data_IF_565453954771
#
_entry.id   IF_565453954771
#
_cell.length_a   1.000
_cell.length_b   1.000
_cell.length_c   1.000
_cell.angle_alpha   90.00
_cell.angle_beta   90.00
_cell.angle_gamma   90.00
#
_symmetry.space_group_name_H-M   'P 1'
#
loop_
_entity.id
_entity.type
_entity.pdbx_description
1 polymer ?
#
# COMPACT_ATOMS: atom_id res chain seq x y z
N UNK A 1 9.59 6.81 9.27
CA UNK A 1 10.43 6.84 7.67
C UNK A 1 10.85 5.09 7.56
N UNK A 2 11.41 4.79 6.68
CA UNK A 2 11.13 3.58 6.67
C UNK A 2 13.30 3.81 6.25
N UNK A 3 13.76 2.80 7.26
CA UNK A 3 15.15 3.10 7.22
C UNK A 3 15.92 2.77 5.70
N UNK A 4 17.28 2.61 5.50
CA UNK A 4 17.99 1.77 4.61
C UNK A 4 17.99 0.55 4.23
N UNK A 5 18.23 -0.20 5.64
CA UNK A 5 18.18 -1.60 5.73
C UNK A 5 17.09 -2.06 5.51
N UNK A 6 16.15 -1.64 6.14
CA UNK A 6 14.61 -2.19 6.15
C UNK A 6 13.71 -2.03 4.60
N UNK A 7 14.65 -1.02 3.87
CA UNK A 7 14.48 -1.32 2.34
C UNK A 7 14.90 -1.88 1.93
N UNK A 8 16.23 -2.32 1.58
CA UNK A 8 16.79 -3.55 1.10
C UNK A 8 16.30 -4.73 1.81
N UNK A 9 16.22 -4.88 2.76
CA UNK A 9 15.04 -6.23 3.00
C UNK A 9 14.08 -6.07 2.45
N UNK A 10 13.06 -5.29 2.61
CA UNK A 10 11.67 -4.98 1.73
C UNK A 10 12.15 -5.52 0.00
N UNK A 11 13.23 -4.63 -0.51
CA UNK A 11 13.40 -4.68 -1.72
C UNK A 11 14.09 -6.75 -2.49
N UNK A 12 14.69 -7.32 -1.61
CA UNK A 12 15.14 -8.79 -1.66
C UNK A 12 13.98 -9.53 -1.26
N UNK A 13 13.56 -9.04 -0.41
CA UNK A 13 12.15 -10.79 0.38
C UNK A 13 10.74 -10.41 -0.46
N UNK A 14 10.85 -9.26 -1.25
CA UNK A 14 9.26 -8.53 -1.84
C UNK A 14 9.95 -8.60 -3.45
N UNK A 15 10.89 -9.56 -3.65
CA UNK A 15 11.10 -9.33 -5.14
C UNK A 15 10.38 -9.47 -6.16
N UNK A 16 9.36 -10.45 -5.75
CA UNK A 16 7.73 -11.36 -6.70
C UNK A 16 6.95 -11.28 -6.63
N UNK A 17 6.76 -10.30 -5.26
CA UNK A 17 5.59 -9.96 -4.89
C UNK A 17 4.85 -8.71 -5.96
N UNK A 18 4.07 -8.61 -6.54
CA UNK A 18 3.22 -7.19 -7.46
C UNK A 18 2.27 -6.71 -6.46
N UNK A 19 1.94 -7.46 -5.42
CA UNK A 19 0.37 -6.71 -5.08
C UNK A 19 1.48 -5.91 -3.92
N UNK A 20 0.68 -4.70 -2.87
CA UNK A 20 1.15 -4.09 -1.95
C UNK A 20 1.36 -2.65 -2.62
N UNK A 21 2.17 -2.29 -1.80
CA UNK A 21 2.87 -0.33 -1.75
C UNK A 21 4.55 -0.83 -1.17
N UNK A 22 5.15 0.73 -2.00
CA UNK A 22 6.02 1.02 -1.73
C UNK A 22 6.19 2.41 -1.46
N UNK A 23 6.66 2.84 -0.33
CA UNK A 23 7.05 3.68 0.16
C UNK A 23 7.94 4.76 -0.68
N UNK A 24 7.98 6.41 -0.72
CA UNK A 24 9.21 7.05 -1.28
C UNK A 24 10.34 6.71 -0.67
N UNK A 25 10.31 6.60 0.33
CA UNK A 25 11.72 6.37 1.47
C UNK A 25 12.20 5.04 1.06
N UNK A 26 11.30 4.29 0.87
CA UNK A 26 11.92 2.85 0.28
C UNK A 26 11.91 2.36 -0.88
N UNK A 27 11.83 2.91 -1.64
CA UNK A 27 12.12 3.45 -3.36
C UNK A 27 13.38 4.15 -3.59
N UNK A 28 13.61 5.33 -3.05
CA UNK A 28 14.79 6.02 -3.31
C UNK A 28 16.18 5.42 -2.46
N UNK A 29 15.57 4.61 -1.67
CA UNK A 29 17.00 4.02 -0.89
C UNK A 29 17.27 3.25 -1.76
N UNK A 30 16.67 2.01 -2.38
CA UNK A 30 16.78 1.07 -2.82
C UNK A 30 17.53 1.68 -4.47
N UNK A 31 16.96 2.31 -4.94
CA UNK A 31 17.52 3.32 -6.39
C UNK A 31 19.36 3.75 -6.50
N UNK A 32 18.82 4.26 -4.48
CA UNK A 32 20.59 4.60 -4.74
C UNK A 32 21.41 4.15 -4.40
N UNK A 33 21.41 2.97 -3.67
CA UNK A 33 22.23 1.50 -2.98
C UNK A 33 22.23 1.02 -4.70
N UNK A 34 21.39 0.81 -5.50
CA UNK A 34 21.77 -0.45 -7.14
C UNK A 34 22.24 1.06 -7.86
N UNK A 35 22.27 2.11 -7.63
CA UNK A 35 22.68 2.78 -8.64
C UNK A 35 24.53 2.93 -8.12
N UNK A 36 24.53 3.05 -6.82
CA UNK A 36 26.27 2.87 -6.05
C UNK A 36 26.82 1.87 -6.69
N UNK A 37 26.05 0.18 -6.48
CA UNK A 37 26.50 -1.00 -6.88
C UNK A 37 26.64 -1.26 -7.96
N UNK A 38 25.80 -0.53 -9.20
CA UNK A 38 25.61 -0.85 -10.77
C UNK A 38 26.92 0.60 -11.12
N UNK A 39 27.61 1.72 -10.46
CA UNK A 39 28.85 2.50 -10.64
C UNK A 39 29.90 1.97 -10.40
N UNK A 40 30.13 1.00 -9.04
CA UNK A 40 31.13 0.35 -8.47
C UNK A 40 31.39 -0.44 -9.48
N UNK A 41 30.42 -1.57 -9.96
CA UNK A 41 30.88 -2.79 -10.84
C UNK A 41 31.39 -2.24 -12.48
N UNK A 42 30.43 -1.40 -12.70
CA UNK A 42 31.17 -0.94 -14.23
C UNK A 42 32.70 0.14 -14.15
N UNK A 43 32.59 0.73 -12.53
CA UNK A 43 34.31 1.05 -12.61
C UNK A 43 35.43 -0.28 -12.45
N UNK A 44 34.99 -1.55 -11.90
CA UNK A 44 35.59 -2.55 -12.01
C UNK A 44 36.26 -3.37 -13.13
N UNK A 45 34.58 -3.37 -13.78
CA UNK A 45 34.74 -3.61 -15.69
C UNK A 45 35.49 -3.25 -16.35
N UNK A 46 35.64 -1.71 -16.04
CA UNK A 46 36.29 -0.76 -17.07
C UNK A 46 37.85 -0.57 -16.64
N UNK A 47 38.05 -0.81 -15.05
CA UNK A 47 39.68 -1.23 -15.09
C UNK A 47 39.89 -2.36 -15.57
N UNK A 48 39.65 -3.73 -15.27
CA UNK A 48 39.78 -5.17 -15.59
C UNK A 48 39.97 -5.24 -17.02
N UNK A 49 39.22 -4.21 -17.94
CA UNK A 49 39.24 -4.24 -19.17
C UNK A 49 40.67 -3.33 -20.01
N UNK A 50 41.15 -1.85 -19.21
CA UNK A 50 42.19 -1.17 -19.22
C UNK A 50 43.56 -2.02 -18.59
N UNK A 51 43.51 -2.79 -17.94
CA UNK A 51 44.84 -3.64 -17.18
C UNK A 51 45.32 -4.74 -18.20
N UNK A 52 44.21 -5.07 -19.05
CA UNK A 52 44.15 -6.45 -19.69
C UNK A 52 43.80 -7.71 -19.40
N UNK A 53 43.23 -7.29 -17.64
CA UNK A 53 42.58 -8.55 -17.11
C UNK A 53 42.08 -9.37 -17.76
N UNK A 54 41.13 -8.67 -18.48
CA UNK A 54 39.68 -8.96 -19.31
C UNK A 54 39.79 -8.59 -20.54
N UNK A 55 39.79 -9.54 -21.30
CA UNK A 55 40.20 -9.17 -23.06
C UNK A 55 38.94 -9.82 -23.84
N UNK A 56 38.09 -10.03 -22.86
CA UNK A 56 36.89 -10.91 -23.25
C UNK A 56 35.86 -9.70 -24.38
N UNK A 57 35.50 -9.85 -25.64
CA UNK A 57 34.26 -9.25 -26.16
C UNK A 57 33.20 -9.72 -25.76
N UNK A 58 32.27 -10.77 -24.92
CA UNK A 58 31.52 -11.16 -24.66
C UNK A 58 31.09 -10.50 -23.24
N UNK A 59 30.10 -9.39 -22.97
CA UNK A 59 29.14 -9.07 -22.36
C UNK A 59 29.11 -9.88 -20.83
N UNK A 60 28.81 -11.03 -20.73
CA UNK A 60 29.11 -12.03 -19.76
C UNK A 60 30.05 -12.17 -18.51
N UNK A 61 31.13 -11.67 -19.58
CA UNK A 61 32.40 -12.30 -19.10
C UNK A 61 32.56 -10.79 -17.80
N UNK A 62 31.56 -9.80 -17.56
CA UNK A 62 31.71 -8.14 -16.73
C UNK A 62 31.00 -8.50 -15.70
N UNK A 63 30.85 -7.84 -14.01
CA UNK A 63 30.14 -8.14 -13.73
C UNK A 63 28.91 -7.19 -13.42
N UNK A 64 28.82 -5.91 -14.15
CA UNK A 64 27.79 -5.28 -14.20
C UNK A 64 26.62 -5.96 -14.92
N UNK A 65 26.60 -6.71 -16.09
CA UNK A 65 25.49 -7.26 -16.63
C UNK A 65 24.65 -8.78 -15.37
N UNK A 66 25.65 -8.76 -14.73
CA UNK A 66 24.69 -9.96 -13.92
C UNK A 66 24.62 -9.26 -13.03
N UNK A 67 24.61 -8.13 -12.77
CA UNK A 67 23.59 -7.12 -11.28
C UNK A 67 22.64 -6.63 -12.53
N UNK A 68 22.75 -6.17 -13.23
CA UNK A 68 21.11 -6.26 -14.06
C UNK A 68 20.46 -7.25 -14.08
N UNK A 69 20.67 -8.42 -14.62
CA UNK A 69 20.04 -9.54 -14.74
C UNK A 69 19.10 -10.24 -13.60
N UNK A 70 19.77 -10.38 -12.52
CA UNK A 70 19.83 -10.27 -11.02
C UNK A 70 18.65 -9.23 -10.54
N UNK A 71 19.04 -8.05 -10.83
CA UNK A 71 18.05 -6.53 -10.16
C UNK A 71 16.74 -6.74 -10.63
N UNK A 72 16.75 -7.38 -11.94
CA UNK A 72 15.93 -6.38 -13.27
C UNK A 72 14.14 -6.81 -12.41
N UNK A 73 14.16 -7.92 -12.11
CA UNK A 73 12.85 -8.50 -11.80
C UNK A 73 12.25 -7.95 -10.26
N UNK A 74 12.83 -7.86 -9.26
CA UNK A 74 12.79 -6.68 -8.03
C UNK A 74 12.89 -5.29 -8.53
N UNK A 75 13.44 -4.84 -9.00
CA UNK A 75 13.46 -3.62 -9.43
C UNK A 75 11.98 -3.22 -10.22
N UNK A 76 12.06 -3.99 -11.12
CA UNK A 76 10.14 -4.04 -11.79
C UNK A 76 8.96 -4.01 -10.90
N UNK A 77 9.06 -4.82 -9.25
CA UNK A 77 7.95 -5.22 -8.77
C UNK A 77 8.29 -4.07 -7.71
N UNK A 78 9.40 -3.39 -7.76
CA UNK A 78 9.46 -2.22 -6.75
C UNK A 78 8.93 -1.06 -7.14
N UNK A 79 8.75 -1.19 -8.57
CA UNK A 79 8.17 -0.09 -9.66
C UNK A 79 7.46 -0.08 -9.98
N UNK A 80 6.30 -1.31 -9.63
CA UNK A 80 4.83 -1.51 -9.54
C UNK A 80 4.52 -1.30 -8.08
N UNK A 81 4.49 -1.48 -7.29
CA UNK A 81 4.60 -1.23 -5.43
C UNK A 81 4.64 0.23 -5.50
N UNK A 82 5.63 1.07 -6.29
CA UNK A 82 5.76 2.41 -5.95
C UNK A 82 4.54 2.81 -6.52
N UNK A 83 4.35 2.44 -8.20
CA UNK A 83 3.20 3.35 -8.49
C UNK A 83 1.67 2.88 -7.93
N UNK A 84 1.11 1.64 -7.55
CA UNK A 84 0.43 1.22 -6.50
C UNK A 84 0.29 2.31 -5.68
N UNK A 85 1.71 2.80 -4.62
CA UNK A 85 1.28 3.67 -3.62
C UNK A 85 1.02 5.15 -4.12
N UNK A 86 0.59 5.52 -5.20
CA UNK A 86 0.43 6.57 -5.89
C UNK A 86 -1.40 6.47 -6.49
N UNK A 87 -1.46 5.42 -6.32
CA UNK A 87 -3.23 5.06 -6.82
C UNK A 87 -3.10 4.41 -8.50
N UNK A 88 -1.46 4.66 -8.85
CA UNK A 88 -1.82 4.36 -10.26
C UNK A 88 -1.38 2.61 -10.67
N UNK A 89 -2.05 2.04 -11.74
CA UNK A 89 -1.45 0.63 -11.77
C UNK A 89 -0.03 0.41 -12.71
N UNK A 90 0.54 -0.76 -12.44
CA UNK A 90 1.79 -0.94 -12.75
C UNK A 90 2.29 -0.87 -14.16
N UNK A 91 1.05 -0.71 -14.88
CA UNK A 91 1.34 -0.77 -16.71
C UNK A 91 1.46 0.78 -16.70
N UNK A 92 1.57 1.81 -16.28
CA UNK A 92 1.85 2.93 -16.00
C UNK A 92 3.80 3.09 -16.60
N UNK A 93 4.11 1.84 -16.18
CA UNK A 93 5.66 1.68 -16.27
C UNK A 93 5.71 1.46 -17.85
N UNK A 94 5.01 1.08 -19.06
CA UNK A 94 5.11 0.82 -20.40
C UNK A 94 5.33 2.14 -21.24
N UNK A 95 4.95 2.92 -20.29
CA UNK A 95 5.59 4.46 -20.82
C UNK A 95 6.96 4.87 -21.24
N UNK A 96 7.61 3.76 -20.82
CA UNK A 96 8.98 4.13 -20.97
C UNK A 96 9.33 4.08 -22.14
N UNK A 97 8.67 2.93 -22.85
CA UNK A 97 9.09 2.59 -24.25
C UNK A 97 8.63 4.15 -25.37
N UNK A 98 8.00 4.96 -24.80
CA UNK A 98 8.26 6.50 -25.14
C UNK A 98 9.30 7.22 -24.85
N UNK A 99 10.60 7.42 -25.88
CA UNK A 99 11.56 7.83 -25.88
C UNK A 99 11.62 9.44 -25.24
N UNK A 100 12.62 9.90 -24.53
CA UNK A 100 12.69 11.30 -23.44
C UNK A 100 11.46 11.33 -22.41
N UNK A 101 10.35 11.24 -23.04
CA UNK A 101 8.82 11.51 -22.54
C UNK A 101 8.51 10.95 -21.20
N UNK A 102 8.49 9.37 -22.04
CA UNK A 102 7.77 8.69 -21.04
C UNK A 102 7.96 8.15 -19.63
N UNK A 103 10.06 8.17 -19.64
CA UNK A 103 10.77 8.48 -18.35
C UNK A 103 10.56 9.60 -17.54
N UNK A 104 10.62 10.89 -18.35
CA UNK A 104 10.16 11.87 -17.51
C UNK A 104 8.97 12.24 -16.63
N UNK A 105 8.02 11.88 -17.40
CA UNK A 105 6.64 11.37 -16.65
C UNK A 105 6.51 10.53 -15.62
N UNK A 106 7.41 9.19 -15.69
CA UNK A 106 7.43 7.94 -14.44
C UNK A 106 8.00 8.62 -13.27
N UNK A 107 9.19 9.40 -13.84
CA UNK A 107 9.83 10.13 -12.63
C UNK A 107 9.05 10.72 -11.77
N UNK A 108 8.57 11.55 -12.27
CA UNK A 108 7.30 12.52 -11.72
C UNK A 108 6.71 11.50 -10.49
N UNK A 109 5.41 10.65 -10.99
CA UNK A 109 4.64 9.93 -10.80
C UNK A 109 5.74 9.03 -8.97
N UNK A 110 6.83 8.63 -9.39
CA UNK A 110 7.66 7.86 -8.42
C UNK A 110 8.37 9.19 -7.55
N UNK A 111 8.17 10.37 -7.76
CA UNK A 111 8.44 11.07 -6.83
C UNK A 111 7.19 12.15 -5.98
N UNK A 112 6.33 11.13 -6.42
CA UNK A 112 4.56 11.95 -5.97
C UNK A 112 4.04 11.03 -4.14
N UNK A 113 3.32 11.88 -3.50
CA UNK A 113 3.06 11.49 -2.26
C UNK A 113 2.25 10.21 -2.54
N UNK A 114 2.17 9.31 -1.42
CA UNK A 114 1.91 8.20 -0.94
C UNK A 114 0.31 8.65 -0.95
N UNK A 115 -0.63 7.24 -1.31
CA UNK A 115 -1.92 8.35 -0.68
C UNK A 115 -2.20 8.07 0.42
N UNK A 116 -2.69 8.99 1.33
CA UNK A 116 -2.94 9.17 2.55
C UNK A 116 -4.00 7.86 2.94
N UNK A 117 -4.82 7.36 2.17
CA UNK A 117 -5.95 6.66 2.52
C UNK A 117 -5.31 5.39 2.04
N UNK A 118 -6.19 4.41 2.63
CA UNK A 118 -6.37 3.01 2.02
C UNK A 118 -6.81 2.86 0.30
N UNK A 119 -5.75 2.46 -0.37
CA UNK A 119 -6.38 2.07 -1.96
C UNK A 119 -6.41 1.07 -2.47
N UNK A 120 -6.94 0.74 -3.54
CA UNK A 120 -7.48 -0.78 -4.17
C UNK A 120 -6.16 -1.73 -3.64
N UNK A 121 -4.32 -1.25 -3.39
CA UNK A 121 -3.72 -2.28 -3.34
C UNK A 121 -3.25 -1.99 -1.95
N UNK A 122 -3.92 -1.84 -0.70
CA UNK A 122 -4.20 -1.76 0.53
C UNK A 122 -3.68 -0.77 1.63
N UNK A 123 -3.38 -0.54 2.39
CA UNK A 123 -3.19 0.22 3.74
C UNK A 123 -1.63 0.91 3.53
N UNK A 124 -1.49 2.03 3.44
CA UNK A 124 -0.10 2.86 3.26
C UNK A 124 0.22 2.18 4.43
N UNK A 125 1.56 2.12 4.05
CA UNK A 125 2.87 1.83 4.95
C UNK A 125 3.49 3.14 6.09
N UNK A 126 2.66 3.39 7.09
CA UNK A 126 2.98 4.22 7.65
C UNK A 126 2.99 4.34 9.19
N UNK A 127 2.94 4.79 10.11
CA UNK A 127 2.26 4.94 11.53
C UNK A 127 0.39 4.85 11.42
N UNK A 128 -0.31 4.14 11.36
CA UNK A 128 -1.42 4.46 11.47
C UNK A 128 -1.86 5.73 11.60
N UNK A 129 -2.58 6.56 11.22
CA UNK A 129 -3.43 7.67 11.76
C UNK A 129 -4.15 6.79 12.30
N UNK A 130 -4.00 6.89 13.80
CA UNK A 130 -5.13 6.88 14.66
C UNK A 130 -6.39 7.96 13.72
N UNK A 131 -7.47 7.00 12.86
CA UNK A 131 -8.55 7.59 12.57
C UNK A 131 -8.98 8.04 14.42
N UNK A 132 -9.29 9.27 14.52
CA UNK A 132 -9.96 9.70 15.43
C UNK A 132 -11.28 8.28 16.09
N UNK A 133 -11.19 7.39 16.97
CA UNK A 133 -11.97 6.53 17.38
C UNK A 133 -13.48 7.60 17.30
N UNK A 134 -14.39 6.96 16.11
CA UNK A 134 -15.58 7.79 16.32
C UNK A 134 -16.36 8.39 17.60
N UNK A 135 -15.67 7.71 18.74
CA UNK A 135 -16.02 7.54 19.94
C UNK A 135 -14.92 8.58 20.67
N UNK A 136 -14.12 9.19 20.25
CA UNK A 136 -13.14 10.59 20.95
C UNK A 136 -13.77 11.70 21.51
N UNK A 137 -14.80 11.54 22.78
CA UNK A 137 -15.55 12.66 23.12
C UNK A 137 -14.53 13.68 22.67
N UNK A 138 -15.46 14.33 21.40
CA UNK A 138 -15.37 16.16 21.81
C UNK A 138 -15.28 16.88 22.30
N UNK A 139 -14.07 17.60 23.41
CA UNK A 139 -14.55 18.58 24.79
C UNK A 139 -15.68 18.99 24.45
N UNK A 140 -16.38 18.92 25.01
CA UNK A 140 -18.28 19.68 25.61
C UNK A 140 -19.53 18.76 24.84
N UNK A 141 -19.26 17.74 24.87
CA UNK A 141 -20.35 16.38 24.21
C UNK A 141 -20.98 16.55 25.58
N UNK A 142 -22.22 16.35 25.86
CA UNK A 142 -22.95 15.85 27.19
C UNK A 142 -22.84 14.64 27.56
N UNK A 143 -23.05 14.55 28.99
CA UNK A 143 -22.86 13.34 30.04
C UNK A 143 -23.02 11.92 29.40
N UNK A 144 -22.08 11.25 29.45
CA UNK A 144 -21.95 9.81 28.64
C UNK A 144 -22.82 9.26 29.02
N UNK A 145 -23.83 8.98 27.96
CA UNK A 145 -24.49 7.63 27.78
C UNK A 145 -23.66 6.53 28.48
N UNK A 146 -24.22 5.86 29.14
CA UNK A 146 -23.51 5.07 29.89
C UNK A 146 -23.75 3.70 28.83
N UNK A 147 -22.18 3.39 28.55
CA UNK A 147 -22.28 2.55 27.29
C UNK A 147 -22.37 0.73 27.99
N UNK A 148 -23.33 0.17 27.82
CA UNK A 148 -23.15 -1.48 28.50
C UNK A 148 -22.52 -2.01 27.76
N UNK A 149 -21.40 -2.64 28.24
CA UNK A 149 -20.20 -3.56 27.46
C UNK A 149 -21.09 -4.80 27.31
N UNK A 150 -21.82 -4.98 27.55
CA UNK A 150 -22.50 -6.39 27.77
C UNK A 150 -24.21 -6.24 27.00
N UNK A 151 -24.01 -4.92 25.78
CA UNK A 151 -24.95 -5.21 25.16
C UNK A 151 -24.94 -5.57 23.84
N UNK A 152 -23.95 -5.95 23.49
CA UNK A 152 -23.95 -7.24 22.29
C UNK A 152 -24.09 -8.52 22.55
N UNK A 153 -23.98 -8.86 24.36
CA UNK A 153 -23.96 -10.42 24.57
C UNK A 153 -25.39 -10.92 24.89
N UNK A 154 -26.39 -9.39 24.70
CA UNK A 154 -27.94 -9.93 25.43
C UNK A 154 -28.57 -10.57 24.39
N UNK A 155 -28.33 -10.68 23.40
CA UNK A 155 -28.98 -11.50 22.52
C UNK A 155 -28.19 -12.72 22.62
N UNK A 156 -27.08 -13.38 22.85
CA UNK A 156 -27.31 -15.11 23.07
C UNK A 156 -27.29 -15.23 24.60
N UNK A 157 -27.48 -14.12 25.59
CA UNK A 157 -28.36 -14.60 26.78
C UNK A 157 -29.27 -14.80 26.83
N UNK A 158 -30.36 -14.02 25.83
CA UNK A 158 -31.47 -14.14 25.71
C UNK A 158 -31.77 -15.54 24.64
N UNK A 159 -31.16 -16.09 23.96
CA UNK A 159 -31.31 -16.60 22.85
C UNK A 159 -31.99 -18.12 23.35
N UNK A 160 -31.94 -18.44 24.28
CA UNK A 160 -32.63 -19.88 25.01
C UNK A 160 -34.22 -19.39 25.57
N UNK A 161 -34.33 -17.87 25.42
CA UNK A 161 -35.93 -17.55 25.63
C UNK A 161 -37.04 -17.45 24.82
N UNK A 162 -38.04 -17.81 24.56
CA UNK A 162 -38.73 -17.37 23.50
C UNK A 162 -39.40 -15.94 23.93
N UNK A 163 -39.51 -15.05 22.24
CA UNK A 163 -39.72 -13.86 22.98
C UNK A 163 -41.24 -13.52 23.09
N UNK A 164 -41.38 -12.23 24.06
CA UNK A 164 -43.04 -12.56 24.28
C UNK A 164 -43.48 -11.60 23.06
N UNK A 165 -45.04 -11.99 23.64
CA UNK A 165 -45.81 -10.82 22.39
C UNK A 165 -45.80 -9.79 22.28
N UNK A 166 -45.54 -9.18 23.59
CA UNK A 166 -45.18 -7.28 23.58
C UNK A 166 -43.81 -6.90 22.96
N UNK A 167 -42.47 -8.08 23.06
CA UNK A 167 -41.77 -7.54 22.48
C UNK A 167 -41.90 -7.65 20.88
N UNK A 168 -42.39 -9.04 20.29
CA UNK A 168 -42.89 -9.20 19.23
C UNK A 168 -43.55 -8.09 18.66
N UNK A 169 -44.44 -7.54 19.04
CA UNK A 169 -45.38 -6.42 18.62
C UNK A 169 -44.45 -5.07 17.98
N UNK A 170 -43.32 -4.88 19.45
CA UNK A 170 -42.08 -3.81 19.54
C UNK A 170 -41.79 -3.86 18.02
N UNK A 171 -41.01 -4.89 17.99
CA UNK A 171 -39.71 -5.35 16.72
C UNK A 171 -40.73 -5.06 15.44
N UNK A 172 -41.82 -5.42 15.64
CA UNK A 172 -42.86 -5.53 14.23
C UNK A 172 -42.69 -3.57 13.51
N UNK A 173 -43.10 -2.89 14.61
CA UNK A 173 -43.24 -1.92 14.69
C UNK A 173 -41.87 -1.12 14.14
N UNK A 174 -40.98 -1.73 14.46
CA UNK A 174 -39.29 -0.55 14.17
C UNK A 174 -39.03 -1.22 13.13
N UNK A 175 -39.54 -2.59 12.39
CA UNK A 175 -39.02 -2.85 11.22
C UNK A 175 -40.02 -2.21 10.28
N UNK A 176 -41.46 -1.90 10.57
CA UNK A 176 -42.35 -1.45 9.73
C UNK A 176 -41.76 0.02 9.47
N UNK A 177 -41.44 0.45 10.82
CA UNK A 177 -40.87 2.00 10.63
C UNK A 177 -39.47 2.40 10.11
N UNK A 178 -38.47 1.47 9.90
CA UNK A 178 -37.09 1.36 9.35
C UNK A 178 -37.19 0.91 7.91
N UNK A 179 -38.58 0.32 7.50
CA UNK A 179 -39.01 0.09 6.23
C UNK A 179 -39.49 1.36 4.75
N UNK A 180 -40.06 1.94 5.99
CA UNK A 180 -40.93 3.14 5.88
C UNK A 180 -40.15 4.60 5.55
N UNK A 181 -38.68 4.35 6.84
CA UNK A 181 -38.48 5.37 6.29
C UNK A 181 -37.13 5.44 5.40
N UNK A 182 -36.33 4.05 5.26
CA UNK A 182 -34.60 3.79 4.72
C UNK A 182 -35.17 3.19 3.21
N UNK A 183 -36.34 2.41 3.22
CA UNK A 183 -36.70 1.32 1.73
C UNK A 183 -37.69 2.14 0.64
N UNK A 184 -38.79 2.55 1.67
CA UNK A 184 -39.86 3.02 0.53
C UNK A 184 -39.62 4.35 0.14
N UNK A 185 -38.83 5.43 0.54
CA UNK A 185 -38.48 6.64 0.86
C UNK A 185 -39.83 7.58 0.76
N UNK A 186 -40.72 7.05 1.82
CA UNK A 186 -42.15 7.71 1.75
C UNK A 186 -41.86 8.68 2.89
N UNK A 187 -40.97 9.93 2.88
CA UNK A 187 -41.28 10.74 4.02
C UNK A 187 -40.32 12.06 3.65
N UNK A 188 -41.07 12.57 2.75
CA UNK A 188 -40.73 14.43 2.37
C UNK A 188 -42.34 14.30 1.39
N UNK A 189 -43.32 14.73 1.39
CA UNK A 189 -44.20 15.92 1.18
C UNK A 189 -45.25 15.94 2.15
#
# INVERSE_FOLDING_TARGET
>A
MIGPVAALESFVFNAFKLSGRATRAEYWWVVLFLSLTLIGAAAADLASLSSGMATSMNPLAYFSPWLVILTFVPQLTLVARRLHDTGRSALWYTITFVPLVGPMILMVFLTLPSQPEENRWGQPRGPRRRTPRPDSPSKGAPASVSHDPMQGYKVLLSADRPPSPEELAQQRAQIHDYYRTHVLKQAEA
#
